data_IF_472616100738
#
_entry.id   IF_472616100738
#
_cell.length_a   1.000
_cell.length_b   1.000
_cell.length_c   1.000
_cell.angle_alpha   90.00
_cell.angle_beta   90.00
_cell.angle_gamma   90.00
#
_symmetry.space_group_name_H-M   'P 1'
#
loop_
_entity.id
_entity.type
_entity.pdbx_description
1 polymer ?
#
# COMPACT_ATOMS: atom_id res chain seq x y z
N UNK A 1 -8.75 -19.42 18.23
CA UNK A 1 -9.64 -18.73 17.43
C UNK A 1 -8.98 -17.56 16.19
N UNK A 2 -8.97 -17.91 15.42
CA UNK A 2 -8.87 -16.92 14.36
C UNK A 2 -9.72 -16.12 14.24
N UNK A 3 -9.65 -14.45 13.77
CA UNK A 3 -10.94 -13.60 13.33
C UNK A 3 -11.09 -13.89 12.27
N UNK A 4 -12.15 -13.77 11.87
CA UNK A 4 -12.59 -13.84 10.40
C UNK A 4 -12.32 -12.80 9.92
N UNK A 5 -11.99 -13.02 8.11
CA UNK A 5 -11.07 -11.98 7.32
C UNK A 5 -11.79 -10.96 7.30
N UNK A 6 -13.04 -10.49 7.39
CA UNK A 6 -14.00 -8.86 7.45
C UNK A 6 -13.61 -7.94 8.50
N UNK A 7 -12.50 -8.61 9.89
CA UNK A 7 -12.36 -8.44 11.19
C UNK A 7 -10.49 -8.47 11.09
N UNK A 8 -9.94 -8.94 10.45
CA UNK A 8 -8.50 -8.57 10.57
C UNK A 8 -8.28 -7.47 9.27
N UNK A 9 -6.76 -7.17 9.63
CA UNK A 9 -5.97 -5.87 9.16
C UNK A 9 -4.40 -6.90 9.09
N UNK A 10 -4.56 -6.36 7.74
CA UNK A 10 -3.36 -6.90 7.31
C UNK A 10 -1.76 -5.56 7.79
N UNK A 11 -1.39 -5.69 8.42
CA UNK A 11 -0.43 -3.94 8.50
C UNK A 11 1.40 -4.92 7.94
N UNK A 12 1.66 -4.57 6.63
CA UNK A 12 2.62 -5.29 6.30
C UNK A 12 3.46 -4.41 5.14
N UNK A 13 4.75 -4.20 5.72
CA UNK A 13 5.46 -2.98 5.36
C UNK A 13 5.69 -2.89 3.70
N UNK A 14 5.78 -4.27 3.07
CA UNK A 14 5.88 -4.06 1.72
C UNK A 14 4.70 -4.02 0.74
N UNK A 15 4.34 -2.98 -0.05
CA UNK A 15 3.25 -3.22 -0.53
C UNK A 15 3.17 -4.27 -1.89
N UNK A 16 1.76 -4.81 -2.00
CA UNK A 16 1.29 -5.74 -3.11
C UNK A 16 1.91 -5.09 -4.39
N UNK A 17 2.26 -6.48 -5.21
CA UNK A 17 2.54 -6.24 -6.56
C UNK A 17 1.35 -5.91 -7.10
N UNK A 18 2.14 -5.16 -8.29
CA UNK A 18 1.25 -4.51 -8.97
C UNK A 18 -0.28 -3.99 -8.58
N UNK A 19 -0.37 -2.93 -8.03
CA UNK A 19 -1.39 -2.63 -6.99
C UNK A 19 -1.40 -1.39 -6.99
N UNK A 20 -0.40 -0.55 -7.78
CA UNK A 20 -0.35 0.76 -7.61
C UNK A 20 0.19 1.85 -6.54
N UNK A 21 0.29 0.71 -5.98
CA UNK A 21 0.98 1.17 -4.23
C UNK A 21 2.61 0.98 -4.12
N UNK A 22 2.86 0.67 -5.65
CA UNK A 22 4.11 -0.14 -5.33
C UNK A 22 5.17 0.01 -6.45
N UNK A 23 4.77 1.07 -7.37
CA UNK A 23 5.69 1.83 -8.90
C UNK A 23 6.34 2.27 -7.86
N UNK A 24 8.04 2.13 -8.43
CA UNK A 24 8.87 2.82 -8.78
C UNK A 24 9.46 3.00 -9.86
N UNK A 25 10.43 4.28 -10.00
CA UNK A 25 11.53 4.18 -11.18
C UNK A 25 12.24 2.93 -11.50
N UNK A 26 11.90 2.81 -12.84
CA UNK A 26 12.53 1.63 -13.07
C UNK A 26 14.08 2.06 -13.76
N UNK A 27 15.03 1.22 -13.25
CA UNK A 27 16.39 1.03 -13.34
C UNK A 27 16.77 0.09 -14.87
N UNK A 28 17.97 1.50 -15.56
CA UNK A 28 18.84 0.48 -16.31
C UNK A 28 19.17 -0.82 -15.89
N UNK A 29 20.10 -1.52 -16.72
CA UNK A 29 21.23 -2.67 -16.64
C UNK A 29 22.18 -2.34 -15.53
N UNK A 30 22.61 -1.07 -15.64
CA UNK A 30 23.90 -0.52 -14.87
C UNK A 30 23.16 0.22 -13.81
N UNK A 31 22.03 0.03 -13.47
CA UNK A 31 21.79 0.85 -12.18
C UNK A 31 21.79 2.70 -12.64
N UNK A 32 21.20 2.83 -13.65
CA UNK A 32 21.07 4.66 -13.94
C UNK A 32 19.16 4.49 -13.85
N UNK A 33 18.99 5.51 -13.58
CA UNK A 33 16.86 6.26 -13.75
C UNK A 33 16.96 5.55 -15.29
N UNK A 34 15.96 4.89 -15.63
CA UNK A 34 15.39 5.21 -17.08
C UNK A 34 14.75 5.88 -17.70
N UNK A 35 15.07 6.62 -18.89
CA UNK A 35 13.70 7.82 -19.01
C UNK A 35 13.90 8.86 -18.12
N UNK A 36 15.15 9.53 -17.04
CA UNK A 36 14.85 10.23 -16.07
C UNK A 36 14.07 9.94 -15.11
N UNK A 37 13.80 8.71 -14.98
CA UNK A 37 12.95 8.34 -13.42
C UNK A 37 11.15 8.20 -14.01
N UNK A 38 11.13 8.91 -15.37
CA UNK A 38 9.16 9.02 -15.71
C UNK A 38 8.81 7.78 -16.30
N UNK A 39 9.90 6.38 -16.17
CA UNK A 39 9.29 5.20 -16.54
C UNK A 39 9.42 4.39 -15.23
N UNK A 40 8.08 4.00 -14.89
CA UNK A 40 8.35 3.03 -13.68
C UNK A 40 7.75 1.60 -13.89
N UNK A 41 8.01 1.04 -12.61
CA UNK A 41 7.83 -0.42 -13.05
C UNK A 41 7.22 -0.75 -11.35
N UNK A 42 6.05 -2.17 -11.14
CA UNK A 42 5.84 -2.68 -9.75
C UNK A 42 6.69 -2.80 -9.37
N UNK A 43 7.18 -2.92 -8.25
CA UNK A 43 8.43 -3.85 -7.42
C UNK A 43 8.02 -4.41 -6.00
N UNK A 44 6.32 -4.34 -5.70
CA UNK A 44 5.67 -4.38 -4.45
C UNK A 44 6.34 -6.13 -4.57
N UNK A 45 5.61 -7.12 -3.49
CA UNK A 45 5.38 -8.93 -2.80
C UNK A 45 4.67 -9.01 -3.59
N UNK A 46 4.81 -10.10 -4.53
CA UNK A 46 3.91 -11.23 -4.82
C UNK A 46 3.19 -12.06 -3.47
N UNK A 47 3.76 -12.22 -3.03
CA UNK A 47 3.49 -12.58 -1.78
C UNK A 47 2.24 -11.80 -1.24
N UNK A 48 2.80 -10.78 -0.69
CA UNK A 48 1.45 -9.70 -0.21
C UNK A 48 0.64 -9.99 -0.99
N UNK A 49 0.80 -9.91 -1.96
CA UNK A 49 -0.59 -9.88 -3.01
C UNK A 49 -1.31 -10.90 -3.18
N UNK A 50 -0.69 -12.60 -3.06
CA UNK A 50 -0.92 -13.89 -2.61
C UNK A 50 -1.95 -13.95 -1.55
N UNK A 51 -1.58 -13.10 -0.78
CA UNK A 51 -2.14 -13.44 1.08
C UNK A 51 -3.13 -12.16 1.37
N UNK A 52 -3.41 -11.64 0.30
CA UNK A 52 -4.62 -10.24 0.17
C UNK A 52 -5.43 -11.27 -0.31
N UNK A 53 -5.63 -11.76 -1.82
CA UNK A 53 -6.35 -12.19 -2.84
C UNK A 53 -7.05 -12.99 -2.07
N UNK A 54 -5.89 -13.94 -0.96
CA UNK A 54 -6.13 -15.67 -0.75
C UNK A 54 -7.62 -15.15 0.61
N UNK A 55 -7.28 -14.56 1.69
CA UNK A 55 -7.69 -13.77 3.01
C UNK A 55 -8.70 -13.20 2.64
N UNK A 56 -8.52 -11.90 1.93
CA UNK A 56 -9.61 -11.23 1.43
C UNK A 56 -9.51 -10.46 3.23
N UNK A 57 -8.78 -9.36 3.78
CA UNK A 57 -8.89 -8.89 5.49
C UNK A 57 -9.79 -7.62 4.56
N UNK A 58 -10.27 -6.99 5.77
CA UNK A 58 -10.94 -5.69 5.49
C UNK A 58 -9.85 -4.58 4.98
N UNK A 59 -8.72 -4.73 5.84
CA UNK A 59 -7.80 -3.22 5.26
C UNK A 59 -6.62 -4.13 5.39
N UNK A 60 -5.50 -3.60 4.12
CA UNK A 60 -4.25 -3.48 4.10
C UNK A 60 -3.37 -2.39 3.95
N UNK A 61 -2.52 -2.43 5.28
CA UNK A 61 -1.62 -1.07 5.22
C UNK A 61 -0.05 -1.21 5.29
N UNK A 62 0.19 -0.71 4.27
CA UNK A 62 1.77 -0.54 3.55
C UNK A 62 2.75 0.77 3.53
N UNK A 63 3.53 0.34 3.04
CA UNK A 63 4.70 1.89 3.15
C UNK A 63 5.81 0.84 2.41
N UNK A 64 7.08 1.04 2.36
CA UNK A 64 8.02 0.69 1.28
C UNK A 64 8.81 1.58 0.26
N UNK A 65 7.67 1.98 -0.45
CA UNK A 65 7.29 2.72 -1.87
C UNK A 65 6.88 4.09 -1.39
N UNK A 66 7.72 4.88 -1.02
CA UNK A 66 7.11 6.03 -0.39
C UNK A 66 6.90 6.97 -1.34
N UNK A 67 7.14 7.50 -3.23
CA UNK A 67 6.47 7.94 -4.15
C UNK A 67 5.26 7.51 -4.14
N UNK A 68 5.07 6.29 -3.90
CA UNK A 68 3.47 5.30 -4.01
C UNK A 68 2.21 5.52 -3.13
N UNK A 69 2.32 6.90 -2.90
CA UNK A 69 0.89 7.28 -1.98
C UNK A 69 0.22 7.06 -2.81
N UNK A 70 -1.03 6.40 -1.83
CA UNK A 70 -2.56 6.22 -2.44
C UNK A 70 -3.20 5.00 -1.83
N UNK A 71 -4.41 4.76 -3.02
CA UNK A 71 -5.14 3.21 -2.01
C UNK A 71 -5.53 3.13 -3.19
N UNK A 72 -5.54 1.57 -3.06
CA UNK A 72 -6.57 0.62 -4.30
C UNK A 72 -6.93 -0.47 -3.38
N UNK A 73 -7.69 -1.25 -4.08
CA UNK A 73 -8.76 -2.19 -3.98
C UNK A 73 -8.60 -3.74 -4.40
N UNK A 74 -7.83 -4.43 -3.55
CA UNK A 74 -7.52 -5.76 -3.98
C UNK A 74 -8.84 -7.13 -3.91
N UNK A 75 -9.87 -7.20 -4.55
CA UNK A 75 -10.72 -7.84 -4.52
C UNK A 75 -11.79 -6.56 -4.08
N UNK A 76 -12.20 -7.18 -2.05
CA UNK A 76 -12.84 -6.59 -1.49
C UNK A 76 -11.86 -6.00 -0.11
N UNK A 77 -10.58 -5.77 0.03
CA UNK A 77 -9.86 -5.58 0.86
C UNK A 77 -9.89 -4.01 0.07
N UNK A 78 -9.53 -3.21 1.18
CA UNK A 78 -9.14 -1.63 0.89
C UNK A 78 -7.35 -1.51 1.25
N UNK A 79 -6.81 -1.72 0.28
CA UNK A 79 -5.11 -1.47 0.40
C UNK A 79 -4.86 0.08 0.59
N UNK A 80 -4.05 0.84 1.79
CA UNK A 80 -3.34 2.31 1.55
C UNK A 80 -2.05 2.01 1.87
N UNK A 81 -1.18 3.06 0.87
CA UNK A 81 0.01 3.21 1.40
C UNK A 81 0.32 4.82 1.71
N UNK A 82 0.14 5.68 2.88
CA UNK A 82 0.33 6.83 2.83
C UNK A 82 1.56 7.47 2.56
N UNK A 83 2.60 6.92 1.81
CA UNK A 83 4.31 7.42 1.19
C UNK A 83 4.95 7.94 2.64
N UNK A 84 5.44 8.66 2.08
CA UNK A 84 6.50 9.35 2.65
C UNK A 84 7.54 10.17 1.97
N UNK A 85 6.67 11.72 3.24
CA UNK A 85 8.11 13.12 2.56
C UNK A 85 8.88 13.01 3.79
N UNK A 86 9.79 12.00 4.17
CA UNK A 86 10.91 12.05 4.92
C UNK A 86 11.64 13.30 4.92
N UNK A 87 12.58 13.97 3.09
CA UNK A 87 13.29 14.75 3.40
C UNK A 87 12.82 16.58 3.16
N UNK A 88 11.49 16.54 3.06
CA UNK A 88 10.47 17.58 3.53
C UNK A 88 10.50 17.42 4.60
N UNK A 89 10.37 16.79 6.04
CA UNK A 89 10.45 17.01 7.58
C UNK A 89 8.84 16.74 7.89
N UNK A 90 7.53 16.11 6.56
CA UNK A 90 6.74 15.70 6.55
C UNK A 90 6.12 14.43 6.95
N UNK A 91 5.50 14.23 7.99
CA UNK A 91 5.28 13.10 8.40
C UNK A 91 3.70 13.25 7.40
N UNK A 92 3.40 12.01 6.61
CA UNK A 92 2.36 11.06 5.71
C UNK A 92 1.95 10.09 6.31
N UNK A 93 0.29 10.07 6.56
CA UNK A 93 -0.71 8.85 7.43
C UNK A 93 -1.87 8.92 6.80
N UNK A 94 -2.52 7.92 7.60
CA UNK A 94 -3.68 7.77 7.13
C UNK A 94 -4.40 7.34 8.39
N UNK A 95 -5.79 8.33 8.67
CA UNK A 95 -7.15 7.45 9.36
C UNK A 95 -7.70 7.23 9.21
N UNK A 96 -8.07 6.02 9.48
CA UNK A 96 -9.20 5.07 9.21
C UNK A 96 -9.89 4.83 10.38
N UNK A 97 -11.63 4.80 10.33
CA UNK A 97 -12.52 4.84 10.92
C UNK A 97 -13.11 3.53 10.50
N UNK A 98 -13.13 2.66 11.19
CA UNK A 98 -13.85 0.83 11.21
C UNK A 98 -15.10 1.21 12.09
N UNK A 99 -15.94 0.42 11.04
CA UNK A 99 -17.51 0.34 11.52
C UNK A 99 -17.56 -0.56 12.86
N UNK A 100 -16.70 -1.39 13.33
CA UNK A 100 -16.60 -2.33 14.31
C UNK A 100 -17.28 -3.61 14.06
N UNK A 101 -17.53 -4.17 12.54
CA UNK A 101 -18.13 -4.67 11.80
C UNK A 101 -17.49 -5.46 10.48
N UNK A 102 -17.52 -4.66 9.50
CA UNK A 102 -17.41 -5.69 8.83
C UNK A 102 -16.35 -4.74 7.29
N UNK A 103 -16.37 -3.39 7.34
CA UNK A 103 -16.11 -2.66 6.94
C UNK A 103 -15.25 -1.22 7.24
N UNK A 104 -14.09 -0.84 6.43
CA UNK A 104 -13.84 0.38 6.09
C UNK A 104 -14.58 1.44 6.38
N UNK A 105 -15.45 2.09 7.01
CA UNK A 105 -16.32 3.17 6.97
C UNK A 105 -15.80 4.76 6.14
N UNK A 106 -14.64 5.10 6.69
CA UNK A 106 -13.93 6.27 6.12
C UNK A 106 -12.87 6.05 6.19
N UNK A 107 -11.61 6.74 5.44
CA UNK A 107 -10.26 7.10 5.31
C UNK A 107 -9.95 8.11 5.04
N UNK A 108 -8.82 9.37 5.21
CA UNK A 108 -8.35 10.07 5.05
C UNK A 108 -6.73 10.19 5.40
N UNK A 109 -6.30 10.41 3.84
CA UNK A 109 -4.81 10.60 3.62
C UNK A 109 -4.32 11.89 4.41
N UNK A 110 -3.16 11.76 5.74
CA UNK A 110 -2.92 12.87 6.48
C UNK A 110 -1.41 13.84 5.80
N UNK A 111 -1.25 14.88 6.23
CA UNK A 111 0.17 15.70 6.18
C UNK A 111 0.28 16.57 7.22
N UNK A 112 1.37 16.32 8.12
CA UNK A 112 1.68 17.32 9.47
C UNK A 112 2.90 17.40 9.76
#
# INVERSE_FOLDING_TARGET
MTAPPERTIFSLHCPPYKSGLDDAPQLTKDMHLKEAGRSTVPVGSTAVRAAIEEHQPCLGLHGHIHEAKGTTRIGRTLCINPGSSYEQGQLLGAVVDLDGKKKVKRFILTSG
#
